data_IF_915744724963
#
_entry.id   IF_915744724963
#
_cell.length_a   1.000
_cell.length_b   1.000
_cell.length_c   1.000
_cell.angle_alpha   90.00
_cell.angle_beta   90.00
_cell.angle_gamma   90.00
#
_symmetry.space_group_name_H-M   'P 1'
#
loop_
_entity.id
_entity.type
_entity.pdbx_description
1 polymer ?
#
# COMPACT_ATOMS: atom_id res chain seq x y z
N UNK A 1 26.07 -35.32 -60.57
CA UNK A 1 26.21 -34.42 -59.38
C UNK A 1 25.26 -33.34 -58.85
N UNK A 2 24.53 -33.42 -57.76
CA UNK A 2 23.67 -32.69 -58.14
C UNK A 2 22.80 -32.46 -56.30
N UNK A 3 23.65 -33.18 -55.93
CA UNK A 3 23.19 -34.09 -54.01
C UNK A 3 23.77 -32.49 -52.93
N UNK A 4 24.00 -31.34 -53.25
CA UNK A 4 23.98 -30.07 -52.02
C UNK A 4 22.86 -29.13 -52.21
N UNK A 5 21.58 -29.02 -52.68
CA UNK A 5 20.65 -28.46 -53.19
C UNK A 5 19.94 -28.61 -52.43
N UNK A 6 18.96 -30.15 -52.55
CA UNK A 6 18.18 -30.79 -51.11
C UNK A 6 18.61 -30.20 -49.99
N UNK A 7 19.76 -30.50 -49.37
CA UNK A 7 19.91 -31.05 -48.21
C UNK A 7 20.03 -29.82 -47.16
N UNK A 8 19.87 -28.49 -48.33
CA UNK A 8 20.06 -27.06 -47.58
C UNK A 8 18.28 -26.63 -46.96
N UNK A 9 17.73 -26.93 -48.46
CA UNK A 9 16.26 -26.33 -47.57
C UNK A 9 15.30 -27.64 -46.40
N UNK A 10 15.97 -28.97 -46.43
CA UNK A 10 15.44 -29.43 -45.46
C UNK A 10 16.13 -29.26 -44.68
N UNK A 11 16.85 -28.53 -44.00
CA UNK A 11 17.47 -28.44 -42.56
C UNK A 11 16.75 -26.77 -42.30
N UNK A 12 16.71 -25.92 -43.21
CA UNK A 12 15.86 -24.62 -42.80
C UNK A 12 14.22 -24.55 -42.23
N UNK A 13 13.66 -25.61 -43.15
CA UNK A 13 12.02 -26.13 -42.88
C UNK A 13 12.54 -26.53 -41.51
N UNK A 14 13.03 -27.38 -40.89
CA UNK A 14 12.77 -28.43 -40.02
C UNK A 14 13.46 -27.44 -38.41
N UNK A 15 14.88 -26.58 -38.96
CA UNK A 15 14.76 -25.51 -37.56
C UNK A 15 14.00 -24.09 -37.52
N UNK A 16 13.14 -23.80 -38.92
CA UNK A 16 12.11 -22.89 -39.16
C UNK A 16 10.78 -23.88 -38.09
N UNK A 17 10.42 -24.82 -38.42
CA UNK A 17 9.65 -25.34 -37.76
C UNK A 17 9.55 -25.75 -36.19
N UNK A 18 10.78 -26.44 -35.58
CA UNK A 18 11.18 -25.83 -34.35
C UNK A 18 11.16 -24.45 -33.68
N UNK A 19 11.61 -23.96 -34.25
CA UNK A 19 11.59 -22.21 -33.87
C UNK A 19 10.41 -22.31 -33.41
N UNK A 20 9.47 -22.12 -34.62
CA UNK A 20 7.96 -21.91 -34.49
C UNK A 20 6.84 -22.65 -33.20
N UNK A 21 7.60 -23.95 -32.84
CA UNK A 21 7.26 -24.57 -31.76
C UNK A 21 7.59 -23.81 -30.42
N UNK A 22 8.20 -22.56 -30.54
CA UNK A 22 9.22 -22.57 -28.79
C UNK A 22 8.44 -21.10 -29.25
N UNK A 23 7.01 -21.08 -28.70
CA UNK A 23 6.05 -19.64 -28.42
C UNK A 23 6.16 -20.05 -27.20
N UNK A 24 7.22 -19.65 -26.34
CA UNK A 24 6.49 -19.90 -25.17
C UNK A 24 5.89 -18.37 -24.23
N UNK A 25 4.41 -18.38 -24.23
CA UNK A 25 3.58 -17.61 -23.95
C UNK A 25 3.97 -17.71 -22.58
N UNK A 26 4.92 -16.26 -22.16
CA UNK A 26 5.04 -16.17 -20.74
C UNK A 26 3.78 -15.52 -20.10
N UNK A 27 2.89 -16.26 -19.81
CA UNK A 27 2.20 -16.45 -18.72
C UNK A 27 2.29 -15.61 -17.31
N UNK A 28 2.00 -14.59 -17.22
CA UNK A 28 2.57 -13.28 -15.79
C UNK A 28 1.16 -13.78 -14.69
N UNK A 29 1.94 -13.95 -13.20
CA UNK A 29 1.19 -13.15 -12.66
C UNK A 29 1.81 -12.59 -11.38
N UNK A 30 0.95 -11.21 -11.59
CA UNK A 30 1.89 -10.14 -10.51
C UNK A 30 1.29 -10.15 -9.22
N UNK A 31 1.88 -9.77 -8.14
CA UNK A 31 1.81 -9.78 -6.74
C UNK A 31 0.32 -9.24 -6.41
N UNK A 32 -0.19 -9.96 -5.65
CA UNK A 32 -2.13 -9.38 -5.23
C UNK A 32 -1.67 -8.20 -4.37
N UNK A 33 -2.67 -7.33 -4.96
CA UNK A 33 -3.09 -5.79 -3.93
C UNK A 33 -3.95 -5.74 -2.97
N UNK A 34 -3.82 -5.90 -1.78
CA UNK A 34 -5.22 -6.12 -0.85
C UNK A 34 -5.60 -5.34 0.10
N UNK A 35 -7.11 -4.64 -0.20
CA UNK A 35 -7.88 -3.60 -0.25
C UNK A 35 -8.67 -4.37 0.86
N UNK A 36 -8.40 -3.61 2.09
CA UNK A 36 -9.99 -3.78 3.12
C UNK A 36 -10.58 -2.10 3.71
N UNK A 37 -11.60 -2.31 3.91
CA UNK A 37 -12.49 -1.44 4.48
C UNK A 37 -13.77 -1.71 5.54
N UNK A 38 -13.51 -0.94 6.56
CA UNK A 38 -14.54 -1.58 7.54
C UNK A 38 -15.25 -0.55 8.15
N UNK A 39 -16.48 -0.81 8.03
CA UNK A 39 -17.58 0.05 8.52
C UNK A 39 -18.22 -0.56 9.76
N UNK A 40 -18.39 0.39 11.12
CA UNK A 40 -18.90 0.50 12.32
C UNK A 40 -20.10 0.06 12.49
N UNK A 41 -21.20 -0.96 12.95
CA UNK A 41 -22.60 -0.81 13.24
C UNK A 41 -22.54 -1.31 14.82
N UNK A 42 -23.35 0.23 15.40
CA UNK A 42 -23.57 0.02 16.88
C UNK A 42 -24.35 -0.63 17.13
N UNK A 43 -25.79 -0.80 16.26
CA UNK A 43 -26.40 -2.06 16.39
C UNK A 43 -26.53 -3.38 17.04
N UNK A 44 -25.13 -3.82 16.38
CA UNK A 44 -24.56 -5.10 16.20
C UNK A 44 -23.28 -5.23 17.14
N UNK A 45 -23.34 -3.98 17.69
CA UNK A 45 -21.44 -3.70 18.14
C UNK A 45 -20.29 -4.75 17.19
N UNK A 46 -20.21 -4.48 15.96
CA UNK A 46 -19.65 -5.34 15.03
C UNK A 46 -18.89 -4.26 13.93
N UNK A 47 -18.23 -4.86 12.94
CA UNK A 47 -17.28 -4.50 11.73
C UNK A 47 -18.14 -5.10 10.57
N UNK A 48 -18.78 -4.50 9.59
CA UNK A 48 -18.60 -5.37 8.41
C UNK A 48 -17.11 -4.80 7.61
N UNK A 49 -16.58 -5.60 7.43
CA UNK A 49 -15.19 -5.61 6.81
C UNK A 49 -15.46 -6.08 4.98
N UNK A 50 -15.29 -5.15 4.69
CA UNK A 50 -14.98 -5.34 2.90
C UNK A 50 -14.02 -6.22 2.48
N UNK A 51 -13.55 -6.90 1.58
CA UNK A 51 -12.06 -7.87 1.59
C UNK A 51 -11.98 -7.79 0.12
N UNK A 52 -11.38 -6.98 -1.08
CA UNK A 52 -11.19 -6.42 -2.02
C UNK A 52 -9.52 -7.74 -2.27
N UNK A 53 -9.32 -8.55 -2.94
CA UNK A 53 -8.03 -8.75 -3.39
C UNK A 53 -7.69 -8.70 -5.12
N UNK A 54 -6.85 -7.82 -5.61
CA UNK A 54 -7.02 -7.96 -7.14
C UNK A 54 -5.43 -8.16 -7.44
N UNK A 55 -5.36 -8.73 -8.85
CA UNK A 55 -3.61 -8.65 -9.09
C UNK A 55 -4.25 -9.25 -10.15
N UNK A 56 -2.95 -8.69 -11.55
CA UNK A 56 -3.07 -8.49 -12.90
C UNK A 56 -2.64 -9.97 -13.47
N UNK A 57 -3.41 -10.86 -14.04
CA UNK A 57 -3.17 -11.98 -14.45
C UNK A 57 -3.17 -12.29 -16.33
N UNK A 58 -2.44 -12.94 -17.27
CA UNK A 58 -2.65 -13.05 -18.15
C UNK A 58 -3.71 -14.35 -18.45
N UNK A 59 -3.83 -14.70 -17.48
CA UNK A 59 -4.87 -16.27 -17.33
C UNK A 59 -6.28 -16.01 -16.36
N UNK A 60 -7.18 -16.76 -16.56
CA UNK A 60 -8.10 -17.23 -14.70
C UNK A 60 -7.60 -17.55 -13.65
N UNK A 61 -7.74 -16.32 -12.65
CA UNK A 61 -7.18 -16.76 -11.28
C UNK A 61 -8.02 -17.02 -10.28
N UNK A 62 -7.56 -17.90 -9.62
CA UNK A 62 -8.53 -18.63 -8.00
C UNK A 62 -7.93 -17.83 -7.10
N UNK A 63 -8.95 -17.33 -6.08
CA UNK A 63 -8.53 -16.39 -4.99
C UNK A 63 -9.27 -17.46 -4.02
N UNK A 64 -8.45 -17.29 -2.49
CA UNK A 64 -8.58 -18.36 -1.31
C UNK A 64 -8.49 -16.70 -0.47
N UNK A 65 -9.36 -16.96 0.43
CA UNK A 65 -8.80 -16.39 1.88
C UNK A 65 -8.69 -17.03 3.07
N UNK A 66 -7.85 -17.12 4.03
CA UNK A 66 -7.58 -17.43 5.18
C UNK A 66 -7.65 -15.85 6.25
N UNK A 67 -8.90 -16.70 7.42
CA UNK A 67 -9.05 -15.75 7.89
C UNK A 67 -9.78 -16.86 9.38
N UNK A 68 -8.24 -16.41 10.53
CA UNK A 68 -8.40 -17.16 11.43
C UNK A 68 -8.82 -18.71 11.61
N UNK A 69 -9.66 -19.76 11.39
CA UNK A 69 -9.65 -20.77 11.31
C UNK A 69 -10.95 -21.21 9.95
N UNK A 70 -11.06 -20.23 8.84
CA UNK A 70 -12.19 -20.14 7.85
C UNK A 70 -11.45 -20.00 6.59
N UNK A 71 -11.75 -20.67 5.99
CA UNK A 71 -11.33 -20.32 4.66
C UNK A 71 -12.18 -19.91 3.41
N UNK A 72 -11.85 -18.85 3.22
CA UNK A 72 -13.10 -18.24 2.22
C UNK A 72 -12.36 -18.37 0.42
N UNK A 73 -13.42 -17.93 -0.73
CA UNK A 73 -13.28 -17.89 -1.82
C UNK A 73 -14.12 -16.68 -2.21
N UNK A 74 -13.04 -16.00 -3.26
CA UNK A 74 -13.47 -14.91 -4.13
C UNK A 74 -12.73 -13.71 -3.58
N UNK A 75 -12.60 -13.11 -5.65
CA UNK A 75 -11.91 -11.77 -5.81
C UNK A 75 -12.30 -11.09 -4.30
N UNK A 76 -13.46 -10.52 -3.89
CA UNK A 76 -14.13 -9.52 -3.46
C UNK A 76 -15.17 -10.33 -1.93
N UNK A 77 -15.18 -10.12 -1.10
CA UNK A 77 -16.34 -11.04 -0.06
C UNK A 77 -16.72 -9.91 1.06
N UNK A 78 -17.70 -10.17 2.20
CA UNK A 78 -17.77 -9.41 3.45
C UNK A 78 -17.45 -10.24 4.37
N UNK A 79 -16.88 -9.70 5.46
CA UNK A 79 -16.92 -10.52 6.77
C UNK A 79 -16.81 -9.40 7.92
N UNK A 80 -17.54 -10.40 8.88
CA UNK A 80 -18.11 -9.79 10.06
C UNK A 80 -17.13 -10.08 11.66
N UNK A 81 -16.68 -8.79 11.70
CA UNK A 81 -15.63 -8.81 12.62
C UNK A 81 -16.29 -8.15 13.97
N UNK A 82 -15.74 -8.91 14.98
CA UNK A 82 -16.16 -8.09 16.55
C UNK A 82 -15.57 -7.93 17.21
N UNK A 83 -15.54 -6.55 18.20
CA UNK A 83 -14.24 -6.56 19.08
C UNK A 83 -13.52 -7.37 19.89
N UNK A 84 -14.27 -8.44 20.30
CA UNK A 84 -13.63 -9.61 21.31
C UNK A 84 -12.62 -10.12 20.27
N UNK A 85 -13.03 -9.88 18.89
CA UNK A 85 -12.02 -11.32 18.02
C UNK A 85 -10.44 -10.12 18.48
N UNK A 86 -10.05 -8.92 18.43
CA UNK A 86 -9.05 -8.53 18.37
C UNK A 86 -8.58 -8.01 17.49
N UNK A 87 -7.34 -7.79 16.91
CA UNK A 87 -6.78 -7.52 15.61
C UNK A 87 -6.61 -9.23 14.91
N UNK A 88 -7.34 -9.11 13.64
CA UNK A 88 -7.55 -10.82 12.97
C UNK A 88 -6.94 -10.02 11.63
N UNK A 89 -6.25 -11.06 11.11
CA UNK A 89 -5.36 -11.02 9.84
C UNK A 89 -5.88 -12.15 9.12
N UNK A 90 -6.03 -11.07 8.00
CA UNK A 90 -6.80 -11.26 6.46
C UNK A 90 -5.95 -11.89 5.80
N UNK A 91 -5.64 -12.64 5.10
CA UNK A 91 -4.60 -13.45 3.85
C UNK A 91 -5.12 -13.91 2.55
N UNK A 92 -4.76 -12.91 1.69
CA UNK A 92 -5.29 -13.15 0.26
C UNK A 92 -4.03 -14.39 -0.30
N UNK A 93 -4.86 -15.15 -0.76
CA UNK A 93 -3.96 -16.17 -1.79
C UNK A 93 -4.38 -16.72 -3.02
N UNK A 94 -3.70 -15.89 -4.50
CA UNK A 94 -4.16 -16.25 -5.72
C UNK A 94 -3.16 -17.29 -6.30
N UNK A 95 -3.81 -18.10 -7.07
CA UNK A 95 -2.99 -19.27 -7.76
C UNK A 95 -3.66 -19.18 -9.22
N UNK A 96 -2.56 -18.90 -10.01
CA UNK A 96 -2.98 -19.83 -11.70
C UNK A 96 -2.19 -20.39 -12.04
N UNK A 97 -2.04 -21.43 -13.37
CA UNK A 97 -1.06 -22.06 -14.02
C UNK A 97 0.33 -21.65 -13.85
N UNK A 98 0.68 -20.02 -13.56
CA UNK A 98 2.31 -19.43 -13.59
C UNK A 98 2.71 -20.25 -12.19
N UNK A 99 1.76 -20.33 -11.07
CA UNK A 99 2.27 -19.94 -9.66
C UNK A 99 0.94 -19.47 -8.50
N UNK A 100 1.72 -19.69 -7.12
CA UNK A 100 0.65 -19.14 -5.94
C UNK A 100 1.31 -17.75 -5.52
N UNK A 101 0.64 -16.61 -5.29
CA UNK A 101 1.55 -15.68 -4.48
C UNK A 101 0.33 -15.65 -3.05
N UNK A 102 0.59 -14.49 -2.29
CA UNK A 102 -0.12 -14.05 -1.17
C UNK A 102 0.43 -12.87 -0.51
N UNK A 103 -0.82 -12.06 -0.26
CA UNK A 103 -0.64 -10.92 0.90
C UNK A 103 -1.63 -11.07 1.92
N UNK A 104 -1.30 -10.42 3.09
CA UNK A 104 -1.37 -9.88 3.94
C UNK A 104 -2.33 -8.67 4.64
N UNK A 105 -2.95 -8.80 5.40
CA UNK A 105 -3.45 -7.11 6.16
C UNK A 105 -3.94 -7.87 7.54
N UNK A 106 -3.90 -7.03 8.43
CA UNK A 106 -4.23 -6.90 10.07
C UNK A 106 -5.47 -5.73 9.75
N UNK A 107 -6.69 -6.28 10.55
CA UNK A 107 -7.77 -5.26 10.69
C UNK A 107 -8.31 -5.47 11.91
N UNK A 108 -8.60 -4.43 12.75
CA UNK A 108 -9.58 -4.32 14.34
C UNK A 108 -10.42 -3.75 14.43
N UNK A 109 -11.31 -4.61 14.49
CA UNK A 109 -12.88 -4.11 14.86
C UNK A 109 -12.46 -2.60 16.27
N UNK A 110 -13.40 -1.46 16.08
CA UNK A 110 -13.49 -0.50 16.74
C UNK A 110 -14.91 0.32 16.42
N UNK A 111 -15.24 0.89 17.72
CA UNK A 111 -16.11 2.35 17.07
C UNK A 111 -15.54 3.31 16.81
N UNK A 112 -14.16 3.47 16.62
CA UNK A 112 -13.41 4.81 16.25
C UNK A 112 -13.55 4.51 14.59
N UNK A 113 -14.15 3.78 13.83
CA UNK A 113 -14.52 3.64 12.29
C UNK A 113 -15.91 4.60 12.40
N UNK A 114 -16.72 4.82 13.04
CA UNK A 114 -17.57 6.05 13.33
C UNK A 114 -17.08 7.12 13.33
N UNK A 115 -15.91 7.67 13.71
CA UNK A 115 -15.50 8.73 13.90
C UNK A 115 -15.15 9.01 12.59
N UNK A 116 -14.61 8.40 12.03
CA UNK A 116 -14.15 8.66 10.49
C UNK A 116 -15.32 9.03 9.35
N UNK A 117 -16.80 8.53 9.59
CA UNK A 117 -17.69 9.63 9.02
C UNK A 117 -18.96 10.32 8.88
N UNK A 118 -18.29 10.92 10.60
CA UNK A 118 -19.57 11.51 11.23
C UNK A 118 -18.97 13.23 10.52
N UNK A 119 -19.73 13.83 9.41
CA UNK A 119 -19.81 15.39 9.18
C UNK A 119 -19.50 16.37 10.28
N UNK A 120 -20.58 15.99 11.39
CA UNK A 120 -20.29 16.50 12.60
C UNK A 120 -18.94 16.97 13.37
N UNK A 121 -18.42 16.54 13.41
CA UNK A 121 -16.69 16.33 14.55
C UNK A 121 -15.45 16.07 13.37
N UNK A 122 -15.97 16.13 11.76
CA UNK A 122 -14.58 16.65 11.03
C UNK A 122 -14.74 18.29 11.09
N UNK A 123 -15.65 18.99 11.23
CA UNK A 123 -15.43 20.46 11.26
C UNK A 123 -14.46 20.86 12.86
N UNK A 124 -15.07 19.86 13.97
CA UNK A 124 -14.38 20.22 15.17
C UNK A 124 -12.67 20.09 14.80
N UNK A 125 -12.28 18.91 14.66
CA UNK A 125 -11.23 18.58 14.33
C UNK A 125 -9.97 19.42 13.68
N UNK A 126 -10.85 19.74 12.25
CA UNK A 126 -10.23 20.98 11.65
C UNK A 126 -10.49 22.53 12.49
N UNK A 127 -11.05 22.67 13.21
CA UNK A 127 -11.15 23.89 14.20
C UNK A 127 -9.82 23.65 14.87
N UNK A 128 -9.56 22.93 15.75
CA UNK A 128 -8.09 22.26 16.86
C UNK A 128 -6.90 22.64 15.87
N UNK A 129 -7.00 22.22 14.68
CA UNK A 129 -5.69 22.35 14.04
C UNK A 129 -5.35 23.70 13.40
N UNK A 130 -6.52 24.19 12.77
CA UNK A 130 -6.20 25.63 12.56
C UNK A 130 -6.22 26.85 13.64
N UNK A 131 -6.45 26.50 15.04
CA UNK A 131 -6.13 27.54 15.99
C UNK A 131 -4.95 27.30 16.43
N UNK A 132 -4.38 26.12 16.47
CA UNK A 132 -2.57 26.31 17.00
C UNK A 132 -1.29 26.85 15.71
N UNK A 133 -2.09 26.94 14.65
CA UNK A 133 -1.42 27.61 13.40
C UNK A 133 -0.41 28.64 14.14
N UNK A 134 -1.63 30.07 14.48
CA UNK A 134 -1.26 31.34 14.43
C UNK A 134 -0.58 31.08 15.94
N UNK A 135 -0.90 30.38 16.67
CA UNK A 135 0.29 30.72 18.03
C UNK A 135 1.72 30.12 17.60
N UNK A 136 1.59 29.16 17.11
CA UNK A 136 3.22 29.10 16.72
C UNK A 136 3.50 29.78 15.87
N UNK A 137 2.96 30.38 14.47
CA UNK A 137 3.78 31.49 13.96
C UNK A 137 4.00 32.76 14.63
N UNK A 138 3.61 33.07 15.81
CA UNK A 138 3.46 34.17 16.39
C UNK A 138 4.82 33.60 17.33
N UNK A 139 4.60 32.53 18.14
CA UNK A 139 6.06 32.55 19.04
C UNK A 139 7.05 32.28 18.26
N UNK A 140 7.35 31.73 16.85
CA UNK A 140 8.31 31.97 16.37
C UNK A 140 8.76 33.05 15.54
N UNK A 141 7.97 34.03 15.32
CA UNK A 141 7.75 35.57 14.95
C UNK A 141 8.48 36.65 15.77
N UNK A 142 8.02 36.30 17.31
CA UNK A 142 8.68 36.86 18.37
C UNK A 142 9.97 35.86 18.91
N UNK A 143 10.49 34.77 18.80
CA UNK A 143 11.73 34.54 18.98
C UNK A 143 12.77 35.15 17.75
N UNK A 144 12.34 35.60 16.63
CA UNK A 144 13.18 35.93 15.50
C UNK A 144 13.35 37.31 16.13
N UNK A 145 12.63 37.99 16.50
CA UNK A 145 12.54 39.58 17.17
C UNK A 145 13.34 39.57 18.25
N UNK A 146 13.68 38.36 19.21
CA UNK A 146 13.89 38.85 19.98
C UNK A 146 15.95 38.43 20.18
N UNK A 147 16.60 38.32 19.00
CA UNK A 147 18.05 38.00 18.36
C UNK A 147 18.40 39.62 18.08
N UNK A 148 18.57 40.28 19.11
CA UNK A 148 19.52 41.64 19.28
C UNK A 148 20.96 40.99 18.57
N UNK A 149 21.52 41.93 17.78
CA UNK A 149 23.09 41.35 17.41
C UNK A 149 23.12 41.04 18.15
N UNK A 150 24.30 40.39 19.02
CA UNK A 150 26.01 39.86 20.11
C UNK A 150 26.68 41.46 19.53
N UNK A 151 26.63 42.45 20.48
CA UNK A 151 27.66 43.48 20.12
C UNK A 151 29.24 42.74 20.71
N UNK A 152 29.49 42.42 19.69
CA UNK A 152 31.01 42.04 20.06
C UNK A 152 31.82 43.44 20.47
N UNK A 153 32.27 43.24 21.85
CA UNK A 153 33.20 44.40 21.85
C UNK A 153 35.05 44.27 22.24
N UNK A 154 35.61 44.74 21.29
CA UNK A 154 36.68 45.39 21.78
C UNK A 154 37.08 46.58 20.93
N UNK A 155 36.82 47.78 21.74
CA UNK A 155 37.83 48.25 22.60
C UNK A 155 38.63 49.51 22.02
N UNK A 156 38.60 51.24 22.29
CA UNK A 156 39.19 51.84 21.63
C UNK A 156 40.51 52.26 22.91
N UNK A 157 41.03 52.19 21.65
CA UNK A 157 42.69 53.58 21.65
C UNK A 157 43.76 53.52 22.85
N UNK A 158 44.78 53.23 22.39
CA UNK A 158 46.38 53.58 22.44
C UNK A 158 46.54 53.98 24.47
N UNK A 159 47.29 53.15 25.21
CA UNK A 159 48.22 54.06 25.37
C UNK A 159 49.17 53.03 25.65
N UNK A 160 50.49 53.89 25.30
CA UNK A 160 52.19 53.77 25.71
C UNK A 160 52.66 54.06 26.50
N UNK A 161 53.41 53.45 27.40
CA UNK A 161 54.52 54.70 28.13
C UNK A 161 56.30 53.89 27.67
N UNK A 162 57.10 54.77 27.35
CA UNK A 162 58.52 54.28 27.03
C UNK A 162 58.68 55.66 26.02
#
# INVERSE_FOLDING_TARGET
>A
MTAGRHQRLSCILTYGALLLLVVSHHERLSDPVLTISSTWHASDESCTVLLECTVTSDSSVTYKWAVRNQSLSGSRLQYILRPQDGETTFTCTVSNSVGVKSVFKNEKCSNETYEKTDPLKQATRMKLHSMCTPLFYAVMALSMKQRKPLKILESVHLNDPG
#
